data_IF_885080676715
#
_entry.id   IF_885080676715
#
_cell.length_a   1.000
_cell.length_b   1.000
_cell.length_c   1.000
_cell.angle_alpha   90.00
_cell.angle_beta   90.00
_cell.angle_gamma   90.00
#
_symmetry.space_group_name_H-M   'P 1'
#
loop_
_entity.id
_entity.type
_entity.pdbx_description
1 polymer ?
#
# COMPACT_ATOMS: atom_id res chain seq x y z
N UNK A 1 -6.38 21.12 -51.16
CA UNK A 1 -5.71 20.89 -50.54
C UNK A 1 -5.99 20.94 -49.16
N UNK A 2 -6.22 20.23 -48.34
CA UNK A 2 -7.65 19.99 -46.84
C UNK A 2 -6.95 20.00 -46.26
N UNK A 3 -6.86 21.34 -45.17
CA UNK A 3 -6.09 21.74 -43.82
C UNK A 3 -6.79 20.71 -42.92
N UNK A 4 -7.94 19.73 -43.16
CA UNK A 4 -9.10 19.04 -42.11
C UNK A 4 -8.38 17.74 -41.48
N UNK A 5 -7.03 17.38 -42.57
CA UNK A 5 -6.52 15.95 -41.76
C UNK A 5 -5.30 15.97 -41.20
N UNK A 6 -4.63 17.21 -40.71
CA UNK A 6 -3.49 17.07 -39.68
C UNK A 6 -4.19 16.71 -37.87
N UNK A 7 -5.29 17.07 -38.02
CA UNK A 7 -5.44 17.05 -36.48
C UNK A 7 -5.81 15.21 -36.00
N UNK A 8 -5.75 14.24 -36.28
CA UNK A 8 -6.00 12.49 -36.47
C UNK A 8 -4.51 11.98 -35.78
N UNK A 9 -3.27 12.75 -35.60
CA UNK A 9 -2.36 11.79 -35.03
C UNK A 9 -2.68 12.62 -33.67
N UNK A 10 -3.56 12.23 -32.56
CA UNK A 10 -3.82 12.21 -31.75
C UNK A 10 -2.60 11.35 -30.92
N UNK A 11 -1.70 12.14 -30.48
CA UNK A 11 -0.39 11.71 -29.52
C UNK A 11 -1.09 11.21 -28.33
N UNK A 12 -0.80 10.10 -27.95
CA UNK A 12 -1.67 9.62 -26.93
C UNK A 12 -1.13 10.47 -25.64
N UNK A 13 -2.07 11.31 -25.22
CA UNK A 13 -2.06 12.13 -24.08
C UNK A 13 -0.91 11.69 -23.16
N UNK A 14 0.29 12.19 -22.76
CA UNK A 14 1.11 11.48 -21.66
C UNK A 14 0.36 11.42 -20.24
N UNK A 15 -0.63 11.59 -20.28
CA UNK A 15 -1.71 11.48 -19.02
C UNK A 15 -2.49 10.13 -18.92
N UNK A 16 -2.28 9.28 -19.91
CA UNK A 16 -2.39 7.81 -19.73
C UNK A 16 -1.39 6.74 -19.03
N UNK A 17 -0.28 7.67 -19.41
CA UNK A 17 0.85 6.38 -18.58
C UNK A 17 1.06 6.81 -17.13
N UNK A 18 0.15 7.97 -16.44
CA UNK A 18 0.27 9.01 -15.73
C UNK A 18 -0.52 8.48 -14.86
N UNK A 19 -1.86 8.39 -15.39
CA UNK A 19 -3.27 7.13 -14.68
C UNK A 19 -2.96 5.77 -14.31
N UNK A 20 -2.35 5.48 -15.26
CA UNK A 20 -2.06 3.83 -14.94
C UNK A 20 -1.08 3.79 -13.85
N UNK A 21 -0.05 4.63 -14.05
CA UNK A 21 1.18 4.02 -12.96
C UNK A 21 0.59 4.43 -11.62
N UNK A 22 -0.18 5.99 -11.63
CA UNK A 22 -0.99 6.14 -10.75
C UNK A 22 -2.33 5.24 -9.83
N UNK A 23 -3.15 5.06 -10.70
CA UNK A 23 -4.21 3.46 -10.31
C UNK A 23 -3.19 2.79 -9.36
N UNK A 24 -1.91 2.81 -9.57
CA UNK A 24 -1.05 1.49 -9.09
C UNK A 24 -0.95 2.04 -7.34
N UNK A 25 -1.58 3.82 -7.36
CA UNK A 25 -1.21 4.15 -6.02
C UNK A 25 -2.66 3.67 -5.06
N UNK A 26 -3.52 3.70 -5.70
CA UNK A 26 -4.93 3.06 -4.99
C UNK A 26 -4.79 1.30 -4.90
N UNK A 27 -3.60 0.82 -5.54
CA UNK A 27 -3.78 -0.92 -4.99
C UNK A 27 -4.10 -1.17 -3.83
N UNK A 28 -4.90 -2.02 -3.46
CA UNK A 28 -5.30 -3.34 -2.99
C UNK A 28 -4.26 -3.52 -2.24
N UNK A 29 -3.28 -4.21 -2.27
CA UNK A 29 -2.38 -5.15 -1.44
C UNK A 29 -1.58 -4.40 -0.64
N UNK A 30 -1.52 -3.28 -0.61
CA UNK A 30 -0.63 -2.63 0.68
C UNK A 30 -1.60 -2.82 2.19
N UNK A 31 -2.87 -2.29 2.00
CA UNK A 31 -3.52 -2.56 3.49
C UNK A 31 -3.40 -4.64 3.61
N UNK A 32 -3.71 -5.16 2.58
CA UNK A 32 -3.65 -6.83 2.59
C UNK A 32 -2.50 -7.48 3.09
N UNK A 33 -1.17 -6.79 2.86
CA UNK A 33 0.10 -7.05 2.95
C UNK A 33 0.35 -7.13 4.66
N UNK A 34 -0.33 -5.64 4.92
CA UNK A 34 0.17 -5.06 6.42
C UNK A 34 -0.92 -5.89 7.46
N UNK A 35 -2.24 -6.31 6.92
CA UNK A 35 -3.29 -7.28 7.84
C UNK A 35 -2.68 -8.62 7.81
N UNK A 36 -2.23 -9.15 6.72
CA UNK A 36 -1.25 -10.30 6.82
C UNK A 36 -0.43 -10.60 7.76
N UNK A 37 0.75 -9.09 7.73
CA UNK A 37 1.82 -9.14 8.76
C UNK A 37 1.24 -9.27 9.90
N UNK A 38 0.43 -8.73 10.26
CA UNK A 38 -0.21 -8.12 11.81
C UNK A 38 -0.90 -9.18 11.80
N UNK A 39 -1.19 -10.18 11.51
CA UNK A 39 -1.78 -11.59 11.74
C UNK A 39 -0.64 -12.83 11.93
N UNK A 40 0.20 -12.77 11.42
CA UNK A 40 0.97 -13.69 11.26
C UNK A 40 1.78 -13.25 12.36
N UNK A 41 2.40 -12.14 12.86
CA UNK A 41 2.84 -11.71 14.00
C UNK A 41 2.13 -12.09 14.65
N UNK A 42 0.74 -11.82 15.14
CA UNK A 42 0.24 -12.37 16.16
C UNK A 42 0.06 -13.60 16.68
N UNK A 43 0.24 -14.74 15.71
CA UNK A 43 0.10 -16.01 15.74
C UNK A 43 1.34 -16.54 16.42
N UNK A 44 2.81 -15.79 15.93
CA UNK A 44 4.32 -16.25 16.55
C UNK A 44 4.28 -15.38 17.94
N UNK A 45 3.32 -14.60 18.24
CA UNK A 45 3.61 -14.03 19.73
C UNK A 45 2.87 -15.32 19.96
N UNK A 46 1.60 -15.23 20.06
CA UNK A 46 0.68 -16.67 20.97
C UNK A 46 1.40 -18.01 21.10
N UNK A 47 2.00 -18.22 19.65
CA UNK A 47 2.74 -19.39 19.78
C UNK A 47 4.40 -19.22 21.06
N UNK A 48 4.74 -18.28 20.82
CA UNK A 48 6.02 -18.34 21.76
C UNK A 48 5.32 -17.98 23.41
N UNK A 49 4.28 -17.34 23.52
CA UNK A 49 3.50 -17.89 24.93
C UNK A 49 3.20 -18.65 25.38
N UNK A 50 2.31 -19.77 24.30
CA UNK A 50 1.99 -20.99 24.71
C UNK A 50 3.10 -21.88 25.26
N UNK A 51 4.66 -21.97 24.50
CA UNK A 51 5.68 -22.30 24.43
C UNK A 51 6.53 -22.13 26.20
N UNK A 52 6.73 -20.61 26.21
CA UNK A 52 6.84 -20.28 27.52
C UNK A 52 6.38 -20.84 28.88
N UNK A 53 4.94 -20.48 28.48
CA UNK A 53 3.95 -21.26 29.48
C UNK A 53 3.93 -22.46 30.17
N UNK A 54 4.39 -23.34 28.60
CA UNK A 54 4.59 -25.26 28.91
C UNK A 54 5.79 -25.39 29.36
N UNK A 55 6.83 -24.70 29.02
CA UNK A 55 8.40 -24.92 30.08
C UNK A 55 8.64 -24.18 31.11
N UNK A 56 8.18 -23.47 31.61
CA UNK A 56 7.91 -22.77 33.08
C UNK A 56 7.07 -23.91 34.12
N UNK A 57 5.25 -24.21 33.17
CA UNK A 57 4.65 -25.32 33.83
C UNK A 57 5.91 -26.90 34.41
N UNK A 58 6.64 -26.95 33.64
CA UNK A 58 7.17 -28.29 33.57
C UNK A 58 8.30 -28.23 34.58
N UNK A 59 9.12 -26.84 34.55
CA UNK A 59 10.23 -26.79 35.31
C UNK A 59 9.90 -26.57 36.63
N UNK A 60 8.50 -25.68 36.88
CA UNK A 60 7.76 -25.50 38.42
C UNK A 60 7.74 -27.42 38.84
N UNK A 61 7.01 -28.49 37.91
CA UNK A 61 6.66 -29.52 38.42
C UNK A 61 8.19 -30.14 38.45
N UNK A 62 9.06 -30.31 37.69
CA UNK A 62 10.59 -31.03 37.97
C UNK A 62 11.69 -30.54 39.19
N UNK A 63 11.59 -28.99 39.73
CA UNK A 63 11.67 -28.14 40.49
C UNK A 63 11.47 -29.48 41.71
N UNK A 64 9.65 -30.25 42.05
CA UNK A 64 8.80 -30.25 43.47
C UNK A 64 9.51 -31.97 43.19
N UNK A 65 9.88 -32.36 41.68
CA UNK A 65 10.44 -33.73 41.79
C UNK A 65 11.68 -33.95 42.20
N UNK A 66 12.43 -32.91 42.11
CA UNK A 66 13.86 -33.04 42.73
C UNK A 66 13.69 -33.36 44.26
N UNK A 67 12.76 -32.22 44.91
CA UNK A 67 13.01 -32.34 46.24
C UNK A 67 12.69 -33.73 47.14
N UNK A 68 11.53 -34.14 46.38
CA UNK A 68 11.66 -35.84 46.74
C UNK A 68 12.62 -37.28 46.41
N UNK A 69 13.59 -36.89 45.38
CA UNK A 69 14.04 -38.04 45.08
C UNK A 69 15.83 -37.82 45.71
N UNK A 70 16.34 -38.82 46.03
CA UNK A 70 17.94 -39.18 46.17
C UNK A 70 18.64 -38.45 45.31
N UNK A 71 19.78 -38.01 45.81
CA UNK A 71 20.59 -37.17 44.68
C UNK A 71 21.46 -37.98 43.34
N UNK A 72 20.74 -39.25 42.87
CA UNK A 72 21.62 -39.96 41.80
C UNK A 72 21.16 -39.17 40.51
N UNK A 73 22.49 -38.70 39.74
CA UNK A 73 22.20 -38.25 38.38
C UNK A 73 21.48 -39.11 37.76
N UNK A 74 20.33 -38.94 36.70
CA UNK A 74 19.44 -39.32 35.74
C UNK A 74 20.23 -39.17 34.80
N UNK A 75 20.69 -39.56 33.28
CA UNK A 75 20.33 -39.16 31.49
C UNK A 75 19.30 -39.05 31.38
N UNK A 76 18.34 -39.84 32.01
CA UNK A 76 16.90 -39.25 31.48
C UNK A 76 16.24 -37.74 31.96
N UNK A 77 16.66 -37.42 33.24
CA UNK A 77 16.43 -36.20 33.60
C UNK A 77 17.39 -35.12 32.99
N UNK A 78 18.40 -35.27 32.54
CA UNK A 78 19.44 -34.56 31.88
C UNK A 78 18.61 -34.12 30.68
N UNK A 79 18.32 -35.06 30.13
CA UNK A 79 18.30 -34.93 28.71
C UNK A 79 16.59 -34.28 28.61
N UNK A 80 15.58 -34.77 29.67
CA UNK A 80 14.24 -33.29 30.12
C UNK A 80 14.89 -32.15 29.74
N UNK A 81 15.60 -31.94 31.08
CA UNK A 81 16.50 -30.70 30.92
C UNK A 81 16.69 -29.56 29.74
N UNK A 82 17.25 -30.70 29.25
CA UNK A 82 18.03 -29.95 27.54
C UNK A 82 16.77 -29.83 26.56
N UNK A 83 16.15 -30.54 26.52
CA UNK A 83 14.12 -30.32 26.12
C UNK A 83 13.91 -29.49 26.33
N UNK A 84 13.25 -28.78 27.41
CA UNK A 84 12.64 -27.69 28.29
C UNK A 84 13.37 -26.82 27.87
N UNK A 85 14.86 -26.54 27.94
CA UNK A 85 16.24 -25.61 26.94
C UNK A 85 15.65 -25.19 25.49
N UNK A 86 15.77 -26.21 24.65
CA UNK A 86 15.44 -26.03 23.88
C UNK A 86 13.74 -25.27 22.92
N UNK A 87 12.76 -25.66 23.80
CA UNK A 87 11.64 -25.26 23.97
C UNK A 87 11.64 -23.87 24.11
N UNK A 88 12.39 -23.55 25.51
CA UNK A 88 12.37 -22.10 25.60
C UNK A 88 13.25 -21.19 24.92
N UNK A 89 14.36 -21.56 24.04
CA UNK A 89 14.83 -21.15 22.81
C UNK A 89 13.91 -21.22 21.93
N UNK A 90 12.83 -22.04 21.24
CA UNK A 90 12.22 -22.04 20.62
C UNK A 90 11.03 -20.50 20.45
N UNK A 91 10.55 -21.20 21.64
CA UNK A 91 9.70 -19.83 22.09
C UNK A 91 10.36 -18.35 21.50
N UNK A 92 11.35 -17.97 22.44
CA UNK A 92 11.99 -17.04 22.22
C UNK A 92 12.89 -16.83 20.75
N UNK A 93 12.72 -17.40 20.01
CA UNK A 93 12.73 -17.29 18.47
C UNK A 93 11.18 -16.97 17.47
N UNK A 94 10.18 -17.29 17.99
CA UNK A 94 9.06 -17.16 17.81
C UNK A 94 8.80 -15.53 18.34
N UNK A 95 9.05 -15.44 19.16
CA UNK A 95 9.07 -14.04 19.91
C UNK A 95 9.66 -12.72 18.93
N UNK A 96 10.78 -13.23 18.79
CA UNK A 96 12.00 -12.47 17.98
C UNK A 96 11.29 -12.45 16.36
N UNK A 97 10.38 -13.38 16.10
CA UNK A 97 9.84 -13.21 14.34
C UNK A 97 8.55 -12.48 14.87
N UNK A 98 8.24 -12.67 15.76
CA UNK A 98 6.55 -11.57 15.96
C UNK A 98 7.32 -10.22 15.91
N UNK A 99 8.13 -9.77 16.82
CA UNK A 99 8.68 -8.44 17.06
C UNK A 99 9.71 -7.94 15.39
N UNK A 100 9.81 -8.58 14.77
CA UNK A 100 10.31 -8.91 13.37
C UNK A 100 9.55 -8.11 12.38
N UNK A 101 8.44 -8.81 12.26
CA UNK A 101 7.41 -8.51 11.54
C UNK A 101 6.56 -7.35 11.89
N UNK A 102 5.75 -6.93 13.14
CA UNK A 102 5.60 -5.84 13.32
C UNK A 102 6.54 -4.39 13.43
N UNK A 103 7.48 -4.73 13.78
CA UNK A 103 8.51 -3.13 13.65
C UNK A 103 8.90 -3.32 12.55
N UNK A 104 9.51 -4.24 11.58
CA UNK A 104 10.22 -4.24 10.23
C UNK A 104 9.43 -4.13 9.11
N UNK A 105 8.11 -4.81 9.27
CA UNK A 105 7.46 -4.75 8.25
C UNK A 105 6.54 -3.96 8.28
N UNK A 106 5.53 -3.78 9.42
CA UNK A 106 4.60 -3.09 9.66
C UNK A 106 4.64 -2.03 9.41
N UNK A 107 5.67 -1.43 10.43
CA UNK A 107 6.01 0.33 10.55
C UNK A 107 6.19 0.53 8.87
N UNK A 108 7.27 0.19 8.49
CA UNK A 108 7.97 0.31 7.04
C UNK A 108 6.62 0.41 6.26
N UNK A 109 5.90 -0.67 6.28
CA UNK A 109 4.53 -0.38 5.11
C UNK A 109 3.71 1.00 5.40
N UNK A 110 3.62 1.27 6.53
CA UNK A 110 2.76 2.34 6.76
C UNK A 110 3.57 3.59 6.52
N UNK A 111 4.61 3.71 6.75
CA UNK A 111 6.16 5.37 6.48
C UNK A 111 5.42 5.37 4.82
N UNK A 112 6.33 4.29 4.52
CA UNK A 112 6.02 4.42 2.35
C UNK A 112 5.06 4.23 2.00
N UNK A 113 3.69 4.19 2.44
CA UNK A 113 2.39 4.46 1.81
C UNK A 113 1.82 5.89 2.54
N UNK A 114 2.30 6.00 3.27
CA UNK A 114 1.82 7.53 4.02
C UNK A 114 1.98 8.44 2.91
N UNK A 115 3.63 8.35 2.92
CA UNK A 115 4.34 9.53 2.03
C UNK A 115 3.86 9.80 0.68
N UNK A 116 3.60 8.06 -0.23
CA UNK A 116 2.97 7.92 -1.53
C UNK A 116 1.66 8.63 -1.53
N UNK A 117 0.73 8.52 -0.52
CA UNK A 117 -0.65 9.26 -0.79
C UNK A 117 -0.40 10.38 -0.04
N UNK A 118 0.11 11.22 0.20
CA UNK A 118 0.50 12.50 0.38
C UNK A 118 1.14 13.02 -0.96
N UNK A 119 2.14 12.65 -1.37
CA UNK A 119 2.62 13.12 -2.87
C UNK A 119 1.41 12.98 -4.52
N UNK A 120 0.35 11.64 -4.14
CA UNK A 120 -0.44 11.20 -5.01
C UNK A 120 -1.32 12.55 -5.03
N UNK A 121 -2.03 13.15 -3.93
CA UNK A 121 -2.71 14.10 -3.66
C UNK A 121 -2.17 15.55 -4.10
N UNK A 122 -0.95 16.06 -3.55
CA UNK A 122 0.00 17.09 -4.68
C UNK A 122 -0.51 16.70 -6.05
N UNK A 123 0.13 15.47 -6.79
CA UNK A 123 -0.24 15.37 -7.78
C UNK A 123 -2.23 15.75 -8.73
N UNK A 124 -2.55 14.99 -7.92
CA UNK A 124 -4.20 15.44 -8.49
C UNK A 124 -4.77 16.68 -8.03
N UNK A 125 -4.60 17.39 -7.48
CA UNK A 125 -4.60 18.82 -6.82
C UNK A 125 -4.12 19.98 -8.10
N UNK A 126 -3.04 19.50 -8.62
CA UNK A 126 -2.18 20.06 -9.34
C UNK A 126 -2.81 19.93 -10.63
N UNK A 127 -3.39 18.98 -11.03
CA UNK A 127 -3.82 18.06 -12.30
C UNK A 127 -5.62 18.97 -12.51
N UNK A 128 -5.75 18.70 -11.61
CA UNK A 128 -7.05 19.64 -11.28
C UNK A 128 -7.31 21.09 -11.57
N UNK A 129 -6.55 21.44 -10.88
CA UNK A 129 -6.00 23.11 -11.42
C UNK A 129 -5.97 23.41 -12.88
N UNK A 130 -4.91 22.39 -12.96
CA UNK A 130 -4.83 22.50 -14.26
C UNK A 130 -5.89 21.76 -15.50
N UNK A 131 -6.95 21.17 -15.67
CA UNK A 131 -8.46 20.77 -16.11
C UNK A 131 -9.01 21.82 -16.03
N UNK A 132 -8.92 22.78 -14.51
CA UNK A 132 -10.50 24.21 -14.93
C UNK A 132 -9.69 25.13 -15.37
N UNK A 133 -8.65 25.05 -15.69
CA UNK A 133 -7.45 26.35 -16.63
C UNK A 133 -7.78 26.23 -17.96
N UNK A 134 -7.76 24.50 -18.56
CA UNK A 134 -7.78 24.00 -19.56
C UNK A 134 -9.70 24.31 -20.10
N UNK A 135 -10.32 24.27 -19.20
CA UNK A 135 -12.30 23.89 -19.64
C UNK A 135 -12.53 25.32 -19.90
N UNK A 136 -11.72 26.72 -18.97
CA UNK A 136 -11.77 27.62 -18.86
C UNK A 136 -11.76 28.38 -20.86
N UNK A 137 -10.31 27.88 -20.98
CA UNK A 137 -9.54 28.19 -22.34
C UNK A 137 -10.44 27.63 -23.50
N UNK A 138 -10.94 26.40 -23.42
CA UNK A 138 -11.98 25.97 -24.47
C UNK A 138 -12.76 26.53 -24.08
N UNK A 139 -13.38 26.90 -23.08
CA UNK A 139 -15.01 27.57 -23.47
C UNK A 139 -14.92 29.02 -24.11
N UNK A 140 -13.86 29.81 -23.58
CA UNK A 140 -13.70 31.14 -24.61
C UNK A 140 -13.27 30.47 -25.86
N UNK A 141 -12.93 29.66 -26.53
CA UNK A 141 -12.59 29.38 -27.97
C UNK A 141 -13.57 29.29 -28.29
N UNK A 142 -14.57 28.25 -27.85
CA UNK A 142 -15.83 27.85 -28.30
C UNK A 142 -16.22 29.19 -28.20
N UNK A 143 -16.56 30.49 -27.54
CA UNK A 143 -17.48 31.52 -27.38
C UNK A 143 -16.72 32.22 -29.09
N UNK A 144 -15.67 32.50 -28.98
CA UNK A 144 -15.18 33.09 -30.49
C UNK A 144 -15.64 32.24 -31.04
N UNK A 145 -15.40 31.44 -31.47
CA UNK A 145 -15.63 30.42 -32.94
C UNK A 145 -16.95 30.44 -33.26
N UNK A 146 -17.98 30.55 -32.05
CA UNK A 146 -19.46 30.60 -32.32
C UNK A 146 -19.91 32.18 -33.04
N UNK A 147 -18.80 33.02 -32.29
CA UNK A 147 -19.07 34.08 -32.53
C UNK A 147 -18.88 34.78 -34.38
N UNK A 148 -17.79 34.31 -34.28
CA UNK A 148 -16.90 34.09 -35.56
C UNK A 148 -17.53 33.53 -37.40
N UNK A 149 -18.32 32.43 -36.78
CA UNK A 149 -19.62 31.83 -37.03
C UNK A 149 -20.69 32.39 -37.32
N UNK A 150 -21.43 33.33 -36.51
CA UNK A 150 -22.46 33.67 -36.52
C UNK A 150 -22.44 35.06 -37.39
N UNK A 151 -21.35 36.01 -37.23
CA UNK A 151 -20.95 37.21 -37.67
C UNK A 151 -20.17 36.41 -39.78
N UNK A 152 -19.74 35.45 -39.76
CA UNK A 152 -19.49 35.14 -40.99
C UNK A 152 -21.15 34.95 -41.75
N UNK A 153 -21.90 34.04 -41.11
CA UNK A 153 -23.46 33.84 -41.42
C UNK A 153 -24.20 35.03 -42.11
N UNK A 154 -23.90 36.05 -40.83
CA UNK A 154 -24.29 37.17 -41.17
C UNK A 154 -24.40 38.28 -42.17
N UNK A 155 -22.51 38.24 -42.68
CA UNK A 155 -21.94 39.00 -43.63
C UNK A 155 -22.49 38.51 -45.21
N UNK A 156 -22.57 36.88 -45.47
CA UNK A 156 -22.75 36.71 -46.54
C UNK A 156 -24.22 36.71 -47.06
N UNK A 157 -25.35 36.76 -46.08
CA UNK A 157 -26.23 36.94 -47.00
C UNK A 157 -26.76 38.35 -47.47
N UNK A 158 -25.85 39.74 -47.30
CA UNK A 158 -25.58 40.82 -47.50
C UNK A 158 -24.90 40.99 -49.43
N UNK A 159 -24.26 39.80 -49.41
CA UNK A 159 -23.81 39.66 -50.90
C UNK A 159 -24.71 39.23 -51.67
N UNK A 160 -25.16 38.65 -51.67
CA UNK A 160 -26.55 37.90 -52.14
C UNK A 160 -27.86 38.71 -52.55
N UNK A 161 -27.95 39.66 -52.01
CA UNK A 161 -29.05 40.59 -52.00
C UNK A 161 -28.85 41.95 -52.93
N UNK A 162 -27.29 41.74 -53.51
CA UNK A 162 -27.25 43.65 -54.24
C UNK A 162 -26.54 42.85 -55.91
N UNK A 163 -27.32 41.98 -55.97
CA UNK A 163 -27.14 42.31 -57.58
C UNK A 163 -29.02 42.07 -58.48
#
# INVERSE_FOLDING_TARGET
MDIYNLRKSAVPSKSSYTVGHFQIFRTPPIPNVADFTQQLSSIHEQHAEELQMLVETFRKRNAELRRERPPYQSTLFTSWEVLLQEIEVDSQVHGDIARSLGRQVGMMLLEKTFHRKIQSRKIFLHRESFETILSKAEELLNKVRSLCLYHFHRIIPIKNSTM
#
